data_IF_961487421088
#
_entry.id   IF_961487421088
#
_cell.length_a   1.000
_cell.length_b   1.000
_cell.length_c   1.000
_cell.angle_alpha   90.00
_cell.angle_beta   90.00
_cell.angle_gamma   90.00
#
_symmetry.space_group_name_H-M   'P 1'
#
loop_
_entity.id
_entity.type
_entity.pdbx_description
1 polymer ?
#
# COMPACT_ATOMS: atom_id res chain seq x y z
N UNK A 1 -13.89 -6.09 7.84
CA UNK A 1 -14.63 -7.18 7.40
C UNK A 1 -15.96 -7.22 7.88
N UNK A 2 -16.63 -7.58 6.80
CA UNK A 2 -18.12 -8.04 7.27
C UNK A 2 -19.05 -7.08 7.12
N UNK A 3 -19.25 -6.04 8.13
CA UNK A 3 -19.73 -5.13 8.63
C UNK A 3 -19.04 -3.47 8.82
N UNK A 4 -17.81 -3.48 8.31
CA UNK A 4 -16.69 -2.07 8.48
C UNK A 4 -15.82 -1.99 9.79
N UNK A 5 -16.93 -2.80 10.81
CA UNK A 5 -16.37 -2.41 12.03
C UNK A 5 -14.92 -3.13 12.56
N UNK A 6 -14.15 -2.28 13.65
CA UNK A 6 -12.75 -2.90 13.96
C UNK A 6 -12.78 -4.30 14.99
N UNK A 7 -12.14 -4.74 14.71
CA UNK A 7 -11.81 -6.22 16.34
C UNK A 7 -11.65 -5.58 17.40
N UNK A 8 -12.34 -5.72 18.36
CA UNK A 8 -11.41 -5.31 19.85
C UNK A 8 -11.57 -7.18 20.65
N UNK A 9 -10.35 -6.51 20.99
CA UNK A 9 -9.70 -7.47 22.55
C UNK A 9 -10.78 -7.53 23.09
N UNK A 10 -10.98 -9.45 23.53
CA UNK A 10 -12.04 -9.33 25.08
C UNK A 10 -10.85 -10.93 25.33
N UNK A 11 -10.55 -10.50 26.39
CA UNK A 11 -9.53 -11.04 27.68
C UNK A 11 -10.67 -12.14 28.37
N UNK A 12 -10.69 -13.64 28.37
CA UNK A 12 -10.97 -14.41 28.90
C UNK A 12 -10.93 -14.80 30.19
N UNK A 13 -11.26 -15.29 31.00
CA UNK A 13 -11.39 -15.94 32.44
C UNK A 13 -10.06 -17.15 32.42
N UNK A 14 -10.19 -17.69 31.35
CA UNK A 14 -9.14 -18.53 31.42
C UNK A 14 -7.41 -18.04 30.67
N UNK A 15 -7.75 -16.66 30.69
CA UNK A 15 -6.24 -16.07 30.32
C UNK A 15 -6.03 -15.56 28.74
N UNK A 16 -6.99 -16.49 27.96
CA UNK A 16 -6.76 -16.31 26.52
C UNK A 16 -7.46 -14.59 26.41
N UNK A 17 -6.66 -13.87 25.09
CA UNK A 17 -6.93 -13.17 24.35
C UNK A 17 -7.95 -13.26 23.58
N UNK A 18 -9.36 -13.00 22.93
CA UNK A 18 -10.04 -13.41 21.87
C UNK A 18 -10.53 -12.07 20.88
N UNK A 19 -9.89 -11.89 19.56
CA UNK A 19 -10.77 -10.97 18.70
C UNK A 19 -11.69 -10.93 18.43
N UNK A 20 -13.03 -9.85 18.81
CA UNK A 20 -14.04 -10.05 18.21
C UNK A 20 -14.85 -8.68 17.59
N UNK A 21 -15.53 -8.78 16.99
CA UNK A 21 -16.10 -7.57 15.73
C UNK A 21 -17.07 -6.74 16.79
N UNK A 22 -16.43 -5.17 17.08
CA UNK A 22 -17.10 -4.47 18.09
C UNK A 22 -18.65 -4.69 17.98
N UNK A 23 -19.29 -4.70 16.67
CA UNK A 23 -20.59 -3.99 15.98
C UNK A 23 -21.47 -5.66 16.60
N UNK A 24 -20.79 -6.88 17.23
CA UNK A 24 -20.79 -8.10 16.69
C UNK A 24 -21.86 -7.83 18.95
N UNK A 25 -20.00 -7.39 19.40
CA UNK A 25 -19.93 -7.67 20.96
C UNK A 25 -21.30 -6.62 21.30
N UNK A 26 -21.20 -5.25 20.96
CA UNK A 26 -22.51 -4.48 21.22
C UNK A 26 -23.74 -4.92 21.16
N UNK A 27 -24.16 -4.99 19.69
CA UNK A 27 -25.78 -5.25 19.74
C UNK A 27 -26.25 -6.17 18.92
N UNK A 28 -24.99 -7.62 18.55
CA UNK A 28 -25.08 -8.93 17.38
C UNK A 28 -25.51 -8.51 16.11
N UNK A 29 -25.50 -7.26 15.98
CA UNK A 29 -26.13 -7.05 14.04
C UNK A 29 -25.03 -7.96 13.17
N UNK A 30 -24.20 -8.07 13.64
CA UNK A 30 -22.37 -8.51 12.63
C UNK A 30 -22.80 -9.96 13.32
N UNK A 31 -22.57 -11.40 12.47
CA UNK A 31 -21.91 -12.38 12.16
C UNK A 31 -20.51 -12.46 12.96
N UNK A 32 -19.63 -11.58 12.36
CA UNK A 32 -18.46 -11.65 13.11
C UNK A 32 -17.22 -12.09 12.24
N UNK A 33 -16.20 -12.06 12.70
CA UNK A 33 -14.85 -12.59 12.33
C UNK A 33 -14.68 -14.45 12.53
N UNK A 34 -15.70 -14.98 13.21
CA UNK A 34 -15.61 -16.25 13.63
C UNK A 34 -14.86 -16.14 15.34
N UNK A 35 -14.47 -17.46 15.84
CA UNK A 35 -13.01 -17.80 16.74
C UNK A 35 -11.89 -17.10 16.75
N UNK A 36 -11.46 -15.76 16.63
CA UNK A 36 -10.36 -15.59 16.43
C UNK A 36 -9.42 -15.12 17.83
N UNK A 37 -8.31 -15.92 18.29
CA UNK A 37 -7.30 -15.19 19.36
C UNK A 37 -6.63 -14.41 18.74
N UNK A 38 -5.50 -13.46 19.54
CA UNK A 38 -4.91 -12.94 19.57
C UNK A 38 -3.61 -13.66 19.14
N UNK A 39 -3.42 -14.47 19.36
CA UNK A 39 -1.91 -15.29 19.54
C UNK A 39 -2.11 -15.74 18.12
N UNK A 40 -2.88 -16.68 17.63
CA UNK A 40 -3.35 -16.90 16.51
C UNK A 40 -3.06 -16.05 15.41
N UNK A 41 -3.64 -14.97 15.58
CA UNK A 41 -3.68 -14.04 14.60
C UNK A 41 -2.32 -13.19 14.04
N UNK A 42 -1.78 -13.11 15.65
CA UNK A 42 -0.52 -12.64 15.61
C UNK A 42 0.85 -13.24 14.73
N UNK A 43 0.17 -14.60 15.15
CA UNK A 43 1.48 -15.71 13.99
C UNK A 43 1.20 -15.69 13.35
N UNK A 44 -0.17 -15.49 12.38
CA UNK A 44 -0.53 -15.45 10.88
C UNK A 44 -0.08 -14.34 10.32
N UNK A 45 -0.11 -13.01 11.17
CA UNK A 45 0.18 -12.02 10.08
C UNK A 45 1.75 -12.01 10.75
N UNK A 46 2.58 -12.22 11.32
CA UNK A 46 4.17 -12.31 11.20
C UNK A 46 4.55 -13.39 10.25
N UNK A 47 3.77 -14.55 10.04
CA UNK A 47 4.18 -15.20 8.84
C UNK A 47 4.23 -14.68 7.53
N UNK A 48 2.78 -13.92 7.92
CA UNK A 48 2.62 -13.60 5.85
C UNK A 48 3.34 -12.03 6.09
N UNK A 49 4.33 -11.63 7.03
CA UNK A 49 5.65 -10.14 7.12
C UNK A 49 6.31 -10.77 6.42
N UNK A 50 6.94 -11.97 7.05
CA UNK A 50 8.08 -13.30 6.64
C UNK A 50 8.17 -13.25 4.97
N UNK A 51 6.90 -14.52 4.77
CA UNK A 51 6.81 -14.04 3.57
C UNK A 51 7.12 -13.18 2.36
N UNK A 52 6.05 -11.60 2.96
CA UNK A 52 6.05 -10.71 1.95
C UNK A 52 7.00 -10.50 1.36
N UNK A 53 8.55 -10.27 3.01
CA UNK A 53 9.79 -9.30 2.92
C UNK A 53 10.85 -10.54 1.83
N UNK A 54 10.55 -12.11 2.32
CA UNK A 54 11.21 -12.84 1.55
C UNK A 54 11.35 -12.42 0.06
N UNK A 55 10.04 -12.26 -0.41
CA UNK A 55 10.11 -11.55 -2.48
C UNK A 55 10.98 -10.34 -2.12
N UNK A 56 10.66 -9.41 -1.55
CA UNK A 56 11.83 -8.22 -1.87
C UNK A 56 13.10 -8.49 -1.51
N UNK A 57 14.04 -9.71 -0.75
CA UNK A 57 14.94 -9.92 -0.52
C UNK A 57 15.42 -10.81 -1.77
N UNK A 58 14.50 -11.71 -2.39
CA UNK A 58 15.19 -12.47 -3.48
C UNK A 58 14.54 -11.45 -4.73
N UNK A 59 14.34 -10.89 -4.96
CA UNK A 59 14.14 -9.50 -6.11
C UNK A 59 15.30 -8.38 -6.34
N UNK A 60 16.81 -8.35 -5.00
CA UNK A 60 17.59 -7.76 -4.98
C UNK A 60 19.18 -8.40 -4.98
N UNK A 61 18.54 -10.10 -5.65
CA UNK A 61 19.94 -9.95 -6.88
C UNK A 61 19.74 -9.92 -8.02
N UNK A 62 18.69 -9.20 -8.46
CA UNK A 62 18.47 -8.57 -9.61
C UNK A 62 18.46 -6.84 -9.78
N UNK A 63 18.80 -5.90 -10.25
CA UNK A 63 18.99 -4.64 -10.65
C UNK A 63 17.54 -3.59 -10.68
N UNK A 64 16.85 -4.32 -9.73
CA UNK A 64 15.47 -3.60 -9.82
C UNK A 64 15.15 -3.14 -8.72
N UNK A 65 15.13 -1.79 -8.45
CA UNK A 65 14.76 -1.04 -7.52
C UNK A 65 13.44 -1.13 -7.29
N UNK A 66 12.78 -1.73 -5.87
CA UNK A 66 11.28 -1.29 -4.85
C UNK A 66 10.19 -1.16 -6.02
N UNK A 67 10.17 -2.45 -6.07
CA UNK A 67 8.95 -2.12 -7.40
C UNK A 67 7.16 -2.25 -6.78
N UNK A 68 7.31 -0.87 -6.79
CA UNK A 68 5.67 -0.25 -6.65
C UNK A 68 5.25 -0.10 -8.17
N UNK A 69 4.17 -1.37 -8.41
CA UNK A 69 3.50 -1.51 -9.66
C UNK A 69 2.86 -0.11 -10.26
N UNK A 70 2.32 0.58 -9.36
CA UNK A 70 1.21 1.66 -9.15
C UNK A 70 2.74 3.05 -9.78
N UNK A 71 3.62 3.35 -8.62
CA UNK A 71 4.48 4.46 -9.30
C UNK A 71 5.34 4.47 -10.73
N UNK A 72 5.50 2.86 -11.03
CA UNK A 72 6.03 2.71 -12.71
C UNK A 72 4.96 3.02 -13.42
N UNK A 73 3.93 2.42 -13.15
CA UNK A 73 2.89 2.79 -14.15
C UNK A 73 2.10 4.30 -14.11
N UNK A 74 2.20 5.24 -13.31
CA UNK A 74 2.03 6.18 -13.20
C UNK A 74 3.50 7.72 -13.82
N UNK A 75 4.74 6.88 -13.65
CA UNK A 75 6.23 7.55 -14.74
C UNK A 75 5.92 6.98 -15.89
N UNK A 76 5.37 6.05 -16.01
CA UNK A 76 5.10 5.51 -17.68
C UNK A 76 4.20 6.54 -18.46
N UNK A 77 2.83 6.71 -17.93
CA UNK A 77 1.35 7.73 -17.65
C UNK A 77 2.38 9.00 -18.06
N UNK A 78 3.11 9.79 -16.88
CA UNK A 78 3.81 10.99 -17.02
C UNK A 78 4.66 10.66 -18.44
N UNK A 79 5.79 9.71 -18.96
CA UNK A 79 6.37 9.55 -19.75
C UNK A 79 5.96 10.40 -21.23
N UNK A 80 4.68 9.16 -21.24
CA UNK A 80 3.70 9.37 -22.29
C UNK A 80 3.19 10.81 -22.60
N UNK A 81 2.66 11.29 -21.42
CA UNK A 81 1.75 13.04 -21.98
C UNK A 81 2.78 13.86 -22.56
N UNK A 82 4.20 13.58 -21.22
CA UNK A 82 5.60 14.67 -22.20
C UNK A 82 5.71 14.45 -23.07
N UNK A 83 5.34 13.52 -23.99
CA UNK A 83 5.61 12.94 -25.52
C UNK A 83 5.13 13.62 -26.30
N UNK A 84 3.38 13.30 -25.64
CA UNK A 84 2.60 13.72 -26.58
C UNK A 84 2.66 15.55 -26.38
N UNK A 85 2.65 16.14 -25.37
CA UNK A 85 3.06 17.97 -24.97
C UNK A 85 4.05 18.02 -26.46
N UNK A 86 5.76 17.61 -26.58
CA UNK A 86 6.38 17.77 -27.04
C UNK A 86 6.28 17.44 -28.56
N UNK A 87 5.30 16.32 -28.99
CA UNK A 87 4.78 16.05 -30.42
C UNK A 87 3.84 17.24 -31.00
N UNK A 88 3.19 17.56 -30.12
CA UNK A 88 2.14 18.61 -30.39
C UNK A 88 2.65 20.22 -30.47
N UNK A 89 3.96 20.51 -29.81
CA UNK A 89 4.90 21.76 -30.09
C UNK A 89 5.45 21.48 -31.44
N UNK A 90 6.00 20.50 -31.69
CA UNK A 90 7.38 19.85 -33.15
C UNK A 90 6.17 20.12 -34.38
N UNK A 91 5.20 20.39 -34.34
CA UNK A 91 3.92 20.16 -34.81
C UNK A 91 3.01 21.96 -35.30
N UNK A 92 3.45 22.35 -34.74
CA UNK A 92 3.23 24.10 -34.71
C UNK A 92 3.90 25.57 -35.47
N UNK A 93 4.59 24.56 -35.72
CA UNK A 93 5.49 25.55 -37.17
C UNK A 93 4.62 25.29 -38.13
N UNK A 94 3.96 26.97 -38.78
CA UNK A 94 3.32 26.54 -40.03
C UNK A 94 1.69 27.01 -39.67
N UNK A 95 1.44 26.54 -38.05
CA UNK A 95 -0.33 26.32 -37.74
C UNK A 95 -0.85 27.77 -38.24
N UNK A 96 -1.74 28.01 -38.77
CA UNK A 96 -2.81 29.03 -38.77
C UNK A 96 -3.27 29.20 -37.45
N UNK A 97 -3.84 30.52 -37.21
CA UNK A 97 -4.61 30.81 -35.60
C UNK A 97 -5.19 29.78 -35.03
N UNK A 98 -6.67 29.88 -36.17
CA UNK A 98 -7.02 28.28 -35.04
C UNK A 98 -6.97 27.17 -34.87
N UNK A 99 -5.87 26.50 -35.66
CA UNK A 99 -4.99 25.68 -35.28
C UNK A 99 -4.29 25.77 -34.13
N UNK A 100 -3.73 26.61 -33.53
CA UNK A 100 -3.03 27.56 -32.98
C UNK A 100 -4.13 27.41 -31.50
N UNK A 101 -4.87 28.02 -31.78
CA UNK A 101 -6.16 27.48 -30.37
C UNK A 101 -6.52 26.26 -30.44
N UNK A 102 -6.92 25.55 -31.19
CA UNK A 102 -6.82 24.16 -30.72
C UNK A 102 -6.00 23.31 -30.29
N UNK A 103 -4.45 23.87 -30.42
CA UNK A 103 -3.22 23.21 -30.21
C UNK A 103 -3.46 23.48 -28.73
N UNK A 104 -3.42 24.77 -28.30
CA UNK A 104 -3.18 25.37 -26.81
C UNK A 104 -4.14 24.93 -25.92
N UNK A 105 -5.95 24.97 -26.24
CA UNK A 105 -6.57 24.02 -25.36
C UNK A 105 -5.96 22.60 -25.04
N UNK A 106 -5.49 21.54 -26.08
CA UNK A 106 -5.36 20.39 -25.54
C UNK A 106 -4.05 20.35 -25.17
N UNK A 107 -2.99 21.36 -25.48
CA UNK A 107 -1.45 21.53 -24.14
C UNK A 107 -2.16 21.98 -22.86
N UNK A 108 -3.25 22.60 -22.73
CA UNK A 108 -3.97 22.65 -21.14
C UNK A 108 -4.32 22.08 -20.48
N UNK A 109 -5.19 20.88 -21.58
CA UNK A 109 -5.69 19.58 -20.97
C UNK A 109 -4.43 18.62 -20.70
N UNK A 110 -3.48 18.56 -21.40
CA UNK A 110 -2.37 17.96 -20.98
C UNK A 110 -1.53 17.82 -20.10
N UNK A 111 -1.43 19.28 -19.95
CA UNK A 111 -0.49 19.71 -19.06
C UNK A 111 -1.54 19.22 -17.41
N UNK A 112 -2.56 20.11 -17.66
CA UNK A 112 -3.88 19.28 -16.36
C UNK A 112 -3.07 18.44 -16.08
N UNK A 113 -3.40 17.00 -16.61
CA UNK A 113 -3.09 15.65 -16.96
C UNK A 113 -1.56 15.11 -15.78
N UNK A 114 -0.59 16.22 -16.80
CA UNK A 114 0.65 15.81 -16.18
C UNK A 114 0.78 16.38 -14.74
N UNK A 115 0.41 17.40 -14.57
CA UNK A 115 0.24 17.62 -13.26
C UNK A 115 -0.16 16.77 -11.99
N UNK A 116 -1.44 16.14 -12.46
CA UNK A 116 -2.17 15.34 -11.65
C UNK A 116 -1.12 14.13 -11.34
N UNK A 117 -0.32 13.83 -12.85
CA UNK A 117 0.20 12.75 -12.49
C UNK A 117 1.72 12.39 -11.86
N UNK A 118 2.04 14.20 -11.62
CA UNK A 118 3.38 14.55 -11.30
C UNK A 118 2.98 14.24 -9.25
N UNK A 119 2.15 14.99 -8.71
CA UNK A 119 1.49 15.06 -7.86
C UNK A 119 1.56 12.97 -7.32
N UNK A 120 0.46 12.60 -8.24
CA UNK A 120 0.62 11.19 -7.77
C UNK A 120 1.92 10.30 -7.40
N UNK A 121 2.77 10.86 -8.81
CA UNK A 121 4.18 9.99 -8.14
C UNK A 121 4.91 10.64 -6.96
N UNK A 122 4.31 11.91 -6.68
CA UNK A 122 5.60 12.32 -5.44
C UNK A 122 4.61 11.86 -4.27
N UNK A 123 3.47 11.88 -4.04
CA UNK A 123 2.61 10.87 -3.07
C UNK A 123 3.42 9.38 -3.19
N UNK A 124 2.90 8.49 -4.05
CA UNK A 124 4.10 6.99 -4.43
C UNK A 124 5.35 7.33 -3.70
N UNK A 125 5.91 8.20 -4.22
CA UNK A 125 7.36 8.05 -3.75
C UNK A 125 7.36 8.36 -2.22
N UNK A 126 7.27 9.27 -2.05
CA UNK A 126 7.03 9.83 -0.39
C UNK A 126 6.54 8.79 0.04
N UNK A 127 5.57 7.90 0.28
CA UNK A 127 5.01 6.82 0.91
C UNK A 127 5.80 5.32 0.26
N UNK A 128 6.85 5.54 -1.10
CA UNK A 128 7.41 4.14 -0.76
C UNK A 128 8.58 3.88 0.33
N UNK A 129 8.40 2.56 0.41
CA UNK A 129 9.77 2.27 1.73
C UNK A 129 10.84 2.04 0.73
N UNK A 130 12.06 2.68 1.76
CA UNK A 130 13.36 2.56 1.08
C UNK A 130 14.10 1.04 1.10
N UNK A 131 14.67 0.76 0.37
CA UNK A 131 16.04 -0.34 0.51
C UNK A 131 16.26 -0.42 1.91
N UNK A 132 17.02 0.47 2.44
CA UNK A 132 17.20 0.36 3.87
C UNK A 132 16.57 0.41 4.92
N UNK A 133 15.06 1.27 4.86
CA UNK A 133 13.88 0.47 5.50
C UNK A 133 13.72 -0.82 5.30
N UNK A 134 13.60 -1.74 4.44
CA UNK A 134 13.61 -3.36 3.83
C UNK A 134 14.53 -3.98 4.20
N UNK A 135 15.80 -3.31 4.34
CA UNK A 135 17.14 -4.21 5.46
C UNK A 135 17.26 -4.47 6.83
N UNK A 136 16.47 -2.55 7.07
CA UNK A 136 16.43 -3.08 8.70
C UNK A 136 15.15 -3.62 9.46
N UNK A 137 13.96 -3.65 8.43
CA UNK A 137 12.30 -4.49 8.60
C UNK A 137 12.87 -6.04 8.47
N UNK A 138 14.35 -6.69 7.86
CA UNK A 138 14.22 -7.81 7.44
C UNK A 138 14.94 -8.58 9.04
N UNK A 139 15.73 -7.36 8.96
CA UNK A 139 16.63 -7.77 10.33
C UNK A 139 16.30 -7.78 11.61
N UNK A 140 14.91 -6.97 12.03
CA UNK A 140 13.76 -7.27 13.23
C UNK A 140 13.11 -8.20 12.94
N UNK A 141 12.53 -8.83 11.72
CA UNK A 141 11.94 -9.87 11.34
C UNK A 141 12.54 -11.63 11.57
N UNK A 142 13.81 -11.02 11.56
CA UNK A 142 15.03 -12.28 11.77
C UNK A 142 14.69 -12.56 13.48
N UNK A 143 14.93 -11.42 14.21
CA UNK A 143 15.14 -11.87 15.57
C UNK A 143 13.94 -11.76 16.24
N UNK A 144 12.24 -11.85 15.50
CA UNK A 144 11.33 -11.18 16.18
C UNK A 144 10.93 -11.62 17.60
N UNK A 145 11.26 -12.32 17.76
CA UNK A 145 10.94 -12.94 19.52
C UNK A 145 11.45 -11.90 20.52
N UNK A 146 12.97 -11.48 20.46
CA UNK A 146 13.92 -10.49 21.16
C UNK A 146 13.47 -8.76 21.17
N UNK A 147 12.28 -8.78 19.78
CA UNK A 147 12.09 -7.30 19.51
C UNK A 147 11.18 -7.09 20.13
N UNK A 148 11.52 -5.89 20.89
CA UNK A 148 10.48 -4.72 21.98
C UNK A 148 9.39 -4.50 21.45
N UNK A 149 8.12 -4.93 22.00
CA UNK A 149 6.93 -4.49 21.52
C UNK A 149 6.54 -3.47 20.66
N UNK A 150 7.33 -1.75 21.08
CA UNK A 150 7.04 -0.76 20.52
C UNK A 150 8.16 -0.67 19.09
N UNK A 151 8.74 -1.63 19.32
CA UNK A 151 9.47 -1.92 17.41
C UNK A 151 8.47 -2.53 16.69
N UNK A 152 8.24 -4.00 17.72
CA UNK A 152 7.00 -4.85 16.83
C UNK A 152 6.47 -4.08 16.03
N UNK A 153 5.74 -3.39 16.93
CA UNK A 153 4.29 -2.28 16.50
C UNK A 153 4.99 -1.11 15.14
N UNK A 154 6.05 -0.47 15.79
CA UNK A 154 6.60 0.35 14.46
C UNK A 154 7.20 -0.58 13.07
N UNK A 155 7.06 -2.01 12.98
CA UNK A 155 7.49 -2.79 11.88
C UNK A 155 5.94 -2.76 11.29
N UNK A 156 5.08 -3.39 11.95
CA UNK A 156 3.88 -3.75 11.71
C UNK A 156 3.40 -2.07 10.94
N UNK A 157 3.33 -1.32 11.73
CA UNK A 157 3.04 0.46 10.92
C UNK A 157 3.49 0.45 9.87
N UNK A 158 4.90 0.04 9.55
CA UNK A 158 5.85 0.37 8.53
C UNK A 158 5.13 -0.45 6.87
N UNK A 159 5.11 -1.80 7.15
CA UNK A 159 4.44 -2.93 6.00
C UNK A 159 2.88 -2.54 6.12
N UNK A 160 2.18 -2.74 7.20
CA UNK A 160 0.99 -3.01 6.51
C UNK A 160 -0.24 -1.77 7.06
N UNK A 161 -1.30 -1.52 5.85
CA UNK A 161 -2.11 -0.67 6.31
C UNK A 161 -3.20 -0.90 7.09
N UNK A 162 -3.66 -1.83 7.00
CA UNK A 162 -4.95 -2.87 7.64
C UNK A 162 -4.92 -3.84 7.36
N UNK A 163 -6.28 -4.55 8.22
CA UNK A 163 -6.32 -6.33 8.03
C UNK A 163 -7.70 -6.43 8.07
N UNK A 164 -8.11 -7.14 7.25
CA UNK A 164 -9.61 -7.61 6.75
C UNK A 164 -9.48 -9.12 7.71
N UNK A 165 -10.79 -9.08 8.25
CA UNK A 165 -11.00 -10.59 9.22
C UNK A 165 -12.26 -10.65 8.65
N UNK A 166 -12.58 -11.99 8.39
CA UNK A 166 -14.01 -12.45 7.84
C UNK A 166 -13.93 -13.92 8.89
N UNK A 167 -15.34 -14.43 8.74
CA UNK A 167 -15.23 -16.14 9.26
C UNK A 167 -13.94 -17.29 8.39
N UNK A 168 -13.88 -16.68 7.43
CA UNK A 168 -13.61 -17.46 6.03
C UNK A 168 -12.20 -17.18 5.50
N UNK A 169 -11.75 -15.60 5.84
CA UNK A 169 -10.64 -15.03 5.31
C UNK A 169 -9.96 -14.67 6.25
N UNK A 170 -8.79 -14.09 6.74
CA UNK A 170 -8.23 -12.59 6.65
C UNK A 170 -7.08 -12.41 5.45
N UNK A 171 -7.75 -11.15 5.69
CA UNK A 171 -6.61 -10.42 4.40
C UNK A 171 -5.85 -9.18 4.49
N UNK A 172 -4.63 -9.25 4.80
CA UNK A 172 -3.62 -8.51 5.10
C UNK A 172 -3.54 -7.21 3.74
N UNK A 173 -3.72 -6.04 3.86
CA UNK A 173 -3.44 -5.15 3.24
C UNK A 173 -2.24 -4.35 3.34
N UNK A 174 -1.19 -4.54 1.89
CA UNK A 174 -0.17 -3.79 2.62
C UNK A 174 0.30 -2.08 2.44
N UNK A 175 1.13 -1.78 2.62
CA UNK A 175 1.93 -0.39 2.54
C UNK A 175 2.79 -0.63 1.54
N UNK A 176 3.29 -1.96 1.08
CA UNK A 176 4.39 -2.03 0.21
C UNK A 176 4.20 -3.11 -0.86
#
# INVERSE_FOLDING_TARGET
>A
GRCGYALASLNARNGVTYLRCKQRADNKSCEGAGTLTAQSMEAFVYGEMVKKMRKFHTLKGGKEQSYNPKLTAARVALAKTESEIEKLLDTLSGANPLLLQYANTRIEELDAERQKQLRLVADLTANSVSASQIDSITGYLDDWESVSFDDKRKVVDILISQIDATSESVTIHWKI
#
